data_IF_168703028524
#
_entry.id   IF_168703028524
#
_cell.length_a   1.000
_cell.length_b   1.000
_cell.length_c   1.000
_cell.angle_alpha   90.00
_cell.angle_beta   90.00
_cell.angle_gamma   90.00
#
_symmetry.space_group_name_H-M   'P 1'
#
loop_
_entity.id
_entity.type
_entity.pdbx_description
1 polymer ?
#
# COMPACT_ATOMS: atom_id res chain seq x y z
N UNK A 1 -16.05 10.69 22.54
CA UNK A 1 -15.22 9.28 22.79
C UNK A 1 -16.31 8.55 23.84
N UNK A 2 -17.60 8.50 24.02
CA UNK A 2 -18.63 7.69 25.04
C UNK A 2 -18.08 7.58 26.45
N UNK A 3 -18.92 6.66 26.83
CA UNK A 3 -18.09 6.46 28.35
C UNK A 3 -17.27 5.48 28.70
N UNK A 4 -16.37 5.36 27.98
CA UNK A 4 -14.92 5.01 27.67
C UNK A 4 -13.19 5.38 27.59
N UNK A 5 -12.81 6.75 28.54
CA UNK A 5 -12.10 7.21 28.42
C UNK A 5 -10.86 6.92 28.82
N UNK A 6 -10.32 5.58 28.15
CA UNK A 6 -8.95 5.50 28.15
C UNK A 6 -8.56 5.17 26.57
N UNK A 7 -7.21 5.79 25.89
CA UNK A 7 -6.98 5.46 24.62
C UNK A 7 -5.54 4.65 24.90
N UNK A 8 -5.29 4.58 26.06
CA UNK A 8 -3.78 3.57 26.29
C UNK A 8 -3.93 3.14 27.81
N UNK A 9 -3.44 1.68 28.17
CA UNK A 9 -3.52 1.26 29.15
C UNK A 9 -2.46 0.12 29.29
N UNK A 10 -1.58 -0.38 30.03
CA UNK A 10 -0.77 -1.15 30.18
C UNK A 10 -0.22 -0.92 31.55
N UNK A 11 0.53 -2.18 31.96
CA UNK A 11 1.35 -2.33 33.30
C UNK A 11 2.49 -3.21 33.26
N UNK A 12 3.53 -3.35 34.55
CA UNK A 12 4.27 -4.49 34.89
C UNK A 12 3.41 -5.82 34.97
N UNK A 13 4.35 -6.44 34.72
CA UNK A 13 3.87 -7.93 34.95
C UNK A 13 4.98 -9.04 35.12
N UNK A 14 5.43 -8.62 36.05
CA UNK A 14 6.70 -9.56 36.97
C UNK A 14 6.97 -10.37 36.93
N UNK A 15 5.47 -11.11 37.03
CA UNK A 15 5.22 -12.68 37.43
C UNK A 15 4.34 -13.13 36.57
N UNK A 16 4.37 -12.77 34.69
CA UNK A 16 3.34 -13.34 34.15
C UNK A 16 4.23 -14.50 33.67
N UNK A 17 5.25 -14.21 32.63
CA UNK A 17 6.22 -15.22 32.47
C UNK A 17 6.04 -16.82 33.26
N UNK A 18 6.27 -16.82 34.41
CA UNK A 18 6.09 -17.94 35.24
C UNK A 18 5.01 -18.54 35.39
N UNK A 19 3.99 -17.54 35.67
CA UNK A 19 2.15 -18.23 35.20
C UNK A 19 2.12 -18.89 33.97
N UNK A 20 2.89 -18.04 33.33
CA UNK A 20 2.84 -19.18 31.95
C UNK A 20 3.33 -19.83 31.30
N UNK A 21 4.40 -20.85 32.41
CA UNK A 21 5.32 -21.65 32.32
C UNK A 21 6.68 -21.19 32.57
N UNK A 22 7.29 -20.05 31.69
CA UNK A 22 8.36 -19.57 31.59
C UNK A 22 9.21 -19.24 32.76
N UNK A 23 10.73 -19.41 32.14
CA UNK A 23 11.54 -19.05 33.81
C UNK A 23 10.86 -17.78 33.83
N UNK A 24 11.10 -17.21 35.27
CA UNK A 24 10.93 -15.94 36.45
C UNK A 24 11.71 -14.76 35.05
N UNK A 25 11.13 -13.66 34.78
CA UNK A 25 11.15 -12.52 34.22
C UNK A 25 10.49 -11.29 34.37
N UNK A 26 10.81 -9.58 34.52
CA UNK A 26 10.35 -8.98 34.37
C UNK A 26 9.66 -8.41 33.37
N UNK A 27 8.26 -7.99 32.83
CA UNK A 27 7.59 -7.89 32.24
C UNK A 27 7.26 -6.81 31.68
N UNK A 28 7.09 -5.83 31.08
CA UNK A 28 5.93 -4.52 30.61
C UNK A 28 5.46 -4.82 29.65
N UNK A 29 3.86 -4.30 29.50
CA UNK A 29 3.27 -4.49 28.04
C UNK A 29 1.85 -2.77 28.29
N UNK A 30 1.95 -2.89 26.91
CA UNK A 30 0.41 -1.74 27.03
C UNK A 30 -0.27 -1.98 25.55
N UNK A 31 -1.07 -1.48 25.43
CA UNK A 31 -2.24 -1.39 24.30
C UNK A 31 -2.62 -0.25 23.85
N UNK A 32 -2.80 0.54 22.80
CA UNK A 32 -3.46 1.73 22.41
C UNK A 32 -4.42 1.47 21.39
N UNK A 33 -5.50 2.16 21.33
CA UNK A 33 -6.63 1.95 20.12
C UNK A 33 -6.66 2.85 19.29
N UNK A 34 -5.58 2.88 18.51
CA UNK A 34 -5.73 3.31 16.70
C UNK A 34 -7.02 4.04 16.53
N UNK A 35 -8.19 3.37 16.76
CA UNK A 35 -9.15 4.07 16.31
C UNK A 35 -9.95 5.00 17.30
N UNK A 36 -9.09 4.96 18.44
CA UNK A 36 -9.47 6.08 19.61
C UNK A 36 -8.63 7.65 19.04
N UNK A 37 -7.85 6.93 19.16
CA UNK A 37 -6.71 8.30 18.61
C UNK A 37 -7.10 9.08 17.01
N UNK A 38 -7.60 8.26 16.39
CA UNK A 38 -8.11 8.41 14.93
C UNK A 38 -9.24 9.26 15.58
N UNK A 39 -10.16 9.19 16.16
CA UNK A 39 -11.28 10.29 16.32
C UNK A 39 -11.09 10.94 17.42
N UNK A 40 -9.95 11.31 18.18
CA UNK A 40 -9.71 12.60 18.63
C UNK A 40 -8.91 13.09 17.82
N UNK A 41 -8.25 12.95 16.66
CA UNK A 41 -7.58 14.21 15.82
C UNK A 41 -8.59 14.47 15.13
N UNK A 42 -9.70 13.77 14.94
CA UNK A 42 -10.68 14.31 14.04
C UNK A 42 -11.58 15.43 14.40
N UNK A 43 -12.09 14.95 15.81
CA UNK A 43 -12.47 16.09 16.80
C UNK A 43 -11.74 17.25 16.95
N UNK A 44 -10.28 17.38 17.00
CA UNK A 44 -9.47 18.53 17.02
C UNK A 44 -9.68 19.24 15.78
N UNK A 45 -10.24 18.32 14.99
CA UNK A 45 -10.01 18.79 13.03
C UNK A 45 -8.29 19.10 12.90
N UNK A 46 -7.82 17.58 13.08
CA UNK A 46 -6.11 17.88 12.52
C UNK A 46 -6.72 17.21 11.17
N UNK A 47 -6.29 17.56 10.54
CA UNK A 47 -5.93 17.30 8.81
C UNK A 47 -4.83 16.31 8.79
N UNK A 48 -4.95 15.11 8.58
CA UNK A 48 -4.23 14.31 7.96
C UNK A 48 -3.71 14.37 6.92
N UNK A 49 -2.50 14.21 6.33
CA UNK A 49 -2.63 14.19 4.81
C UNK A 49 -2.89 13.46 3.60
N UNK A 50 -3.14 13.47 3.31
CA UNK A 50 -3.93 12.22 2.14
C UNK A 50 -3.25 11.95 1.42
N UNK A 51 -2.39 10.57 1.67
CA UNK A 51 -1.67 9.83 0.93
C UNK A 51 -1.93 9.30 -0.40
N UNK A 52 -2.00 10.30 -1.22
CA UNK A 52 -2.08 9.35 -2.45
C UNK A 52 -1.08 8.57 -3.17
N UNK A 53 -1.54 7.51 -3.60
CA UNK A 53 -0.98 6.59 -4.30
C UNK A 53 -0.05 7.19 -5.32
N UNK A 54 1.67 7.16 -5.64
CA UNK A 54 2.20 7.34 -6.80
C UNK A 54 1.72 6.99 -8.25
N UNK A 55 1.51 5.75 -7.79
CA UNK A 55 1.05 4.48 -8.89
C UNK A 55 -0.08 3.51 -8.57
N UNK A 56 -0.84 2.96 -9.74
CA UNK A 56 -1.49 1.91 -9.55
C UNK A 56 -1.49 0.73 -10.11
N UNK A 57 -1.36 -0.33 -9.72
CA UNK A 57 -0.50 -1.66 -10.82
C UNK A 57 -2.14 -2.01 -11.00
N UNK A 58 -1.91 -2.34 -12.59
CA UNK A 58 -2.91 -2.81 -13.75
C UNK A 58 -2.75 -4.39 -13.46
N UNK A 59 -3.53 -5.49 -13.31
CA UNK A 59 -2.71 -7.09 -13.28
C UNK A 59 -3.82 -7.12 -14.31
N UNK A 60 -3.38 -7.74 -15.24
CA UNK A 60 -4.72 -8.40 -16.44
C UNK A 60 -5.01 -9.48 -15.48
N UNK A 61 -4.26 -10.72 -15.77
CA UNK A 61 -3.78 -11.91 -15.05
C UNK A 61 -3.59 -12.21 -13.66
N UNK A 62 -3.97 -13.21 -13.05
CA UNK A 62 -3.91 -13.43 -11.88
C UNK A 62 -2.57 -14.53 -11.79
N UNK A 63 -2.40 -15.43 -13.01
CA UNK A 63 -1.10 -16.00 -13.00
C UNK A 63 -0.05 -15.45 -12.66
N UNK A 64 -0.13 -13.61 -13.54
CA UNK A 64 1.03 -12.88 -13.26
C UNK A 64 1.34 -12.43 -11.67
N UNK A 65 0.81 -12.55 -11.06
CA UNK A 65 0.92 -12.01 -9.31
C UNK A 65 1.80 -11.78 -8.88
N UNK A 66 2.33 -13.30 -8.77
CA UNK A 66 3.47 -13.39 -8.35
C UNK A 66 4.87 -13.14 -8.57
N UNK A 67 4.54 -12.61 -9.95
CA UNK A 67 6.14 -11.87 -10.19
C UNK A 67 5.70 -10.45 -10.60
N UNK A 68 4.74 -10.31 -10.42
CA UNK A 68 4.17 -8.92 -10.30
C UNK A 68 4.05 -7.38 -8.83
N UNK A 69 4.23 -8.71 -7.72
CA UNK A 69 4.24 -8.63 -6.46
C UNK A 69 6.10 -8.68 -6.14
N UNK A 70 6.84 -8.78 -6.62
CA UNK A 70 7.98 -8.81 -6.64
C UNK A 70 8.92 -7.55 -7.04
N UNK A 71 7.91 -6.76 -8.27
CA UNK A 71 8.29 -5.83 -8.81
C UNK A 71 7.73 -5.09 -8.06
N UNK A 72 6.45 -4.56 -7.34
CA UNK A 72 5.86 -3.85 -6.75
C UNK A 72 6.86 -3.50 -5.29
N UNK A 73 7.12 -4.86 -5.01
CA UNK A 73 8.29 -4.86 -3.50
C UNK A 73 9.40 -3.84 -4.09
N UNK A 74 9.70 -3.86 -5.14
CA UNK A 74 11.57 -3.70 -5.41
C UNK A 74 10.63 -1.35 -5.78
N UNK A 75 9.64 -1.72 -6.02
CA UNK A 75 9.16 -0.31 -6.55
C UNK A 75 9.01 0.36 -4.55
N UNK A 76 8.67 -0.27 -3.93
CA UNK A 76 8.55 0.30 -2.57
C UNK A 76 9.49 0.43 -1.70
N UNK A 77 10.14 -0.85 -2.16
CA UNK A 77 11.60 0.00 -1.56
C UNK A 77 12.64 0.79 -1.71
N UNK A 78 12.19 1.78 -3.11
CA UNK A 78 12.88 2.74 -3.86
C UNK A 78 11.74 4.18 -3.57
N UNK A 79 11.02 3.85 -2.53
CA UNK A 79 10.37 4.84 -1.46
C UNK A 79 8.70 5.35 -2.74
N UNK A 80 8.29 4.29 -4.27
CA UNK A 80 7.29 4.49 -4.66
C UNK A 80 6.51 4.04 -3.95
N UNK A 81 4.83 4.84 -3.60
CA UNK A 81 3.96 4.16 -2.86
C UNK A 81 3.00 3.97 -4.07
N UNK A 82 3.21 2.27 -4.41
CA UNK A 82 2.22 1.78 -5.03
C UNK A 82 0.81 1.31 -4.73
N UNK A 83 -0.27 1.05 -4.94
CA UNK A 83 -1.19 0.56 -4.76
C UNK A 83 -1.67 -0.65 -6.12
N UNK A 84 -2.18 -1.71 -5.57
CA UNK A 84 -3.09 -2.55 -6.26
C UNK A 84 -4.45 -3.26 -5.93
N UNK A 85 -5.28 -3.82 -6.66
CA UNK A 85 -6.31 -4.19 -6.65
C UNK A 85 -6.12 -5.93 -5.93
N UNK A 86 -6.40 -5.85 -4.36
CA UNK A 86 -6.20 -7.63 -4.04
C UNK A 86 -7.08 -8.46 -4.64
N UNK A 87 -8.35 -8.43 -5.51
CA UNK A 87 -9.30 -9.42 -6.36
C UNK A 87 -10.16 -9.26 -5.17
N UNK A 88 -10.83 -10.20 -5.53
CA UNK A 88 -12.43 -10.63 -4.52
C UNK A 88 -12.52 -12.16 -4.83
N UNK A 89 -12.29 -13.00 -4.29
CA UNK A 89 -12.43 -14.52 -4.20
C UNK A 89 -11.50 -15.11 -5.50
N UNK A 90 -12.21 -15.05 -6.70
CA UNK A 90 -11.66 -16.05 -8.24
C UNK A 90 -10.32 -14.67 -8.63
N UNK A 91 -9.91 -13.87 -8.32
CA UNK A 91 -9.31 -13.24 -9.23
C UNK A 91 -8.82 -11.78 -9.29
N UNK A 92 -7.93 -10.93 -10.02
CA UNK A 92 -7.61 -10.10 -9.68
C UNK A 92 -8.60 -8.91 -10.41
N UNK A 93 -9.76 -9.11 -10.58
CA UNK A 93 -10.66 -8.76 -11.18
C UNK A 93 -10.63 -8.08 -12.94
N UNK A 94 -11.94 -7.58 -13.75
CA UNK A 94 -11.27 -7.07 -15.13
C UNK A 94 -10.82 -6.19 -14.91
N UNK A 95 -9.95 -5.55 -16.22
CA UNK A 95 -8.83 -4.27 -16.23
C UNK A 95 -9.87 -3.23 -16.39
N UNK A 96 -11.23 -3.42 -16.86
CA UNK A 96 -12.31 -1.91 -16.40
C UNK A 96 -12.23 -1.38 -15.06
N UNK A 97 -12.30 -2.51 -13.76
CA UNK A 97 -12.88 -2.40 -12.76
C UNK A 97 -11.42 -2.30 -12.52
N UNK A 98 -10.14 -2.39 -12.65
CA UNK A 98 -8.60 -2.11 -11.97
C UNK A 98 -8.84 -0.77 -12.11
N UNK A 99 -8.82 -0.65 -13.49
CA UNK A 99 -8.74 1.18 -14.04
C UNK A 99 -9.48 2.01 -13.15
N UNK A 100 -10.71 2.29 -12.99
CA UNK A 100 -11.71 2.58 -12.27
C UNK A 100 -11.24 2.79 -10.89
N UNK A 101 -10.67 1.79 -9.96
CA UNK A 101 -9.82 2.07 -8.90
C UNK A 101 -8.57 2.73 -9.00
N UNK A 102 -7.70 2.71 -9.80
CA UNK A 102 -7.02 3.50 -10.05
C UNK A 102 -7.08 4.89 -10.34
N UNK A 103 -7.90 5.15 -11.25
CA UNK A 103 -8.82 6.59 -11.07
C UNK A 103 -9.04 7.16 -9.58
N UNK A 104 -10.11 6.17 -9.05
CA UNK A 104 -10.84 6.86 -7.83
C UNK A 104 -9.76 6.49 -6.59
N UNK A 105 -8.63 6.08 -6.78
CA UNK A 105 -7.62 6.04 -5.54
C UNK A 105 -6.47 7.33 -5.59
N UNK A 106 -6.88 8.31 -6.70
CA UNK A 106 -5.71 9.56 -6.43
C UNK A 106 -4.42 9.38 -7.40
N UNK A 107 -4.36 7.77 -7.71
CA UNK A 107 -2.71 7.71 -8.18
C UNK A 107 -2.28 8.93 -9.56
N UNK A 108 -1.42 8.97 -9.64
CA UNK A 108 -0.84 9.75 -10.35
C UNK A 108 -0.82 8.69 -12.31
N UNK A 109 0.00 7.78 -11.85
CA UNK A 109 0.44 6.42 -12.84
C UNK A 109 -0.63 5.21 -12.62
N UNK A 110 -0.91 4.82 -14.02
CA UNK A 110 -1.59 3.30 -14.03
C UNK A 110 0.09 2.53 -14.44
N UNK A 111 0.39 1.49 -13.94
CA UNK A 111 1.50 0.64 -13.68
C UNK A 111 0.81 -0.77 -14.34
N UNK A 112 0.67 -0.90 -16.01
CA UNK A 112 0.28 -1.95 -16.71
C UNK A 112 0.87 -3.76 -16.67
N UNK A 113 0.77 -4.53 -15.97
CA UNK A 113 1.53 -5.51 -16.27
C UNK A 113 0.94 -5.97 -17.22
N UNK A 114 0.84 -6.39 -18.40
CA UNK A 114 0.00 -7.12 -19.27
C UNK A 114 1.23 -8.45 -19.94
N UNK A 115 0.70 -9.49 -20.14
CA UNK A 115 1.25 -10.63 -20.74
C UNK A 115 2.42 -10.31 -21.59
N UNK A 116 2.44 -9.67 -22.56
CA UNK A 116 2.96 -8.99 -23.74
C UNK A 116 4.16 -8.29 -22.91
N UNK A 117 3.84 -7.32 -22.14
CA UNK A 117 4.51 -6.12 -21.37
C UNK A 117 5.74 -7.33 -20.57
N UNK A 118 5.27 -8.34 -20.07
CA UNK A 118 5.92 -8.95 -18.72
C UNK A 118 7.00 -10.33 -19.87
N UNK A 119 6.04 -11.01 -21.04
CA UNK A 119 6.99 -11.46 -21.64
C UNK A 119 8.60 -11.04 -22.11
N UNK A 120 8.47 -9.38 -22.68
CA UNK A 120 9.49 -8.56 -22.34
C UNK A 120 10.34 -7.80 -21.58
N UNK A 121 9.73 -8.50 -20.60
CA UNK A 121 10.81 -7.95 -19.08
C UNK A 121 10.45 -6.47 -18.96
N UNK A 122 9.14 -5.75 -19.42
CA UNK A 122 8.79 -4.32 -19.30
C UNK A 122 7.24 -4.27 -18.74
N UNK A 123 7.23 -2.99 -18.17
CA UNK A 123 5.96 -2.41 -18.03
C UNK A 123 5.05 -0.86 -18.55
N UNK A 124 4.01 -1.17 -18.80
CA UNK A 124 3.63 0.06 -19.29
C UNK A 124 3.63 1.28 -18.18
N UNK A 125 3.38 2.33 -18.57
CA UNK A 125 3.28 3.87 -17.64
C UNK A 125 2.42 4.59 -18.28
N UNK A 126 1.32 4.53 -17.59
CA UNK A 126 0.62 5.68 -18.37
C UNK A 126 0.01 6.30 -17.11
N UNK A 127 0.22 7.87 -17.54
CA UNK A 127 -0.15 9.11 -16.90
C UNK A 127 -2.03 8.88 -16.90
N UNK A 128 -2.33 9.41 -15.56
CA UNK A 128 -3.99 9.28 -15.20
C UNK A 128 -4.33 10.62 -15.07
N UNK A 129 -3.60 11.69 -14.56
CA UNK A 129 -3.83 13.30 -14.45
C UNK A 129 -3.49 14.21 -15.54
N UNK A 130 -2.72 14.00 -16.34
CA UNK A 130 -2.47 15.18 -17.36
C UNK A 130 -2.94 14.42 -18.69
N UNK A 131 -4.61 14.65 -18.02
CA UNK A 131 -5.46 14.59 -19.72
C UNK A 131 -5.13 12.78 -20.41
N UNK A 132 -5.04 12.12 -19.46
CA UNK A 132 -5.06 10.40 -19.93
C UNK A 132 -4.42 10.06 -20.92
N UNK A 133 -3.50 10.92 -21.23
CA UNK A 133 -3.07 10.67 -22.78
C UNK A 133 -1.45 9.90 -23.03
N UNK A 134 -0.62 10.28 -22.28
CA UNK A 134 0.82 9.94 -22.55
C UNK A 134 0.82 8.33 -21.61
N UNK A 135 1.25 7.28 -22.47
CA UNK A 135 1.71 5.84 -21.98
C UNK A 135 3.63 5.88 -22.75
N UNK A 136 3.93 5.27 -21.70
CA UNK A 136 5.19 5.19 -21.81
C UNK A 136 5.77 3.85 -21.31
N UNK A 137 6.64 2.48 -22.15
CA UNK A 137 7.37 1.37 -21.62
C UNK A 137 8.59 1.66 -20.88
N UNK A 138 8.52 0.87 -20.29
CA UNK A 138 9.65 1.10 -18.72
C UNK A 138 9.77 -0.38 -18.80
N UNK A 139 11.27 -0.76 -18.89
CA UNK A 139 12.33 -1.82 -18.24
C UNK A 139 12.05 -2.42 -17.12
N UNK A 140 11.81 -3.61 -16.55
CA UNK A 140 11.56 -4.11 -15.46
C UNK A 140 12.99 -4.19 -14.65
N UNK A 141 13.93 -4.45 -15.63
CA UNK A 141 15.44 -4.32 -15.25
C UNK A 141 15.91 -3.05 -14.75
N UNK A 142 15.56 -2.17 -15.06
CA UNK A 142 15.83 -0.80 -14.84
C UNK A 142 15.19 0.45 -13.71
N UNK A 143 14.24 -0.84 -12.95
CA UNK A 143 13.17 -0.13 -11.70
C UNK A 143 13.61 1.28 -11.05
N UNK A 144 15.40 0.88 -10.82
CA UNK A 144 16.11 2.00 -9.76
C UNK A 144 16.01 3.48 -10.83
N UNK A 145 16.32 3.29 -12.40
CA UNK A 145 16.39 4.67 -13.00
C UNK A 145 15.17 5.76 -13.35
N UNK A 146 13.93 4.93 -13.63
CA UNK A 146 12.76 5.50 -13.66
C UNK A 146 11.46 5.58 -12.47
N UNK A 147 11.81 4.41 -11.30
CA UNK A 147 11.17 4.80 -10.48
C UNK A 147 11.20 5.80 -9.52
N UNK A 148 12.25 6.85 -9.38
CA UNK A 148 12.07 7.86 -8.77
C UNK A 148 10.88 9.16 -9.89
N UNK A 149 11.14 8.89 -11.11
CA UNK A 149 10.30 9.97 -12.33
C UNK A 149 8.54 9.74 -11.33
N UNK A 150 8.13 8.56 -11.05
CA UNK A 150 6.90 8.30 -10.22
C UNK A 150 6.65 9.49 -8.71
N UNK A 151 7.82 9.79 -8.07
CA UNK A 151 7.23 10.31 -7.14
C UNK A 151 7.81 11.91 -6.99
N UNK A 152 7.75 12.55 -8.87
CA UNK A 152 7.83 13.88 -8.51
C UNK A 152 6.50 14.16 -9.26
N UNK A 153 5.54 14.59 -8.01
CA UNK A 153 4.20 14.55 -8.33
C UNK A 153 4.65 16.20 -7.65
N UNK A 154 4.53 17.35 -8.51
CA UNK A 154 4.14 18.91 -7.96
C UNK A 154 3.14 19.07 -7.51
#
# INVERSE_FOLDING_TARGET
LGSQGTICGGGRYDYLIEQVGGKPAPAVGWALGLERVLALLEEQGVQLPEATPHAYAIVPEASSLPLVLKHLRQLRALGVNVQMHAGSGEGVGSMKTQFKKADSSGAAYALIFGADELAQNTVSVKSLRDGGGAQRTESLEKLDVWALSLQSIS
#
